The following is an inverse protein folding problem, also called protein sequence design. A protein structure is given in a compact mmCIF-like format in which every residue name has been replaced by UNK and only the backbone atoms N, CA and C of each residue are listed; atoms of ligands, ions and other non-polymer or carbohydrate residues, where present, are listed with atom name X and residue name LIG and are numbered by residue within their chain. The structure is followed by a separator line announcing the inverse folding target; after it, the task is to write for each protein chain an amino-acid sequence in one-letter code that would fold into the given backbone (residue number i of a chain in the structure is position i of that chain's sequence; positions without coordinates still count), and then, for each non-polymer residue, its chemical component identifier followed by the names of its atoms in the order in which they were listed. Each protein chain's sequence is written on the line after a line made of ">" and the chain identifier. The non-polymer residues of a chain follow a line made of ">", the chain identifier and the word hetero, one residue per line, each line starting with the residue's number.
data_IF_932723211261
#
_entry.id   IF_932723211261
#
_cell.length_a   1.000
_cell.length_b   1.000
_cell.length_c   1.000
_cell.angle_alpha   90.00
_cell.angle_beta   90.00
_cell.angle_gamma   90.00
#
_symmetry.space_group_name_H-M   'P 1'
#
loop_
_entity.id
_entity.type
_entity.pdbx_description
1 polymer ?
#
# COMPACT_ATOMS: atom_id res chain seq x y z
N UNK A 1 -57.43 -53.89 43.71
CA UNK A 1 -58.62 -52.78 43.11
C UNK A 1 -58.01 -52.10 41.77
N UNK A 2 -59.01 -51.61 41.02
CA UNK A 2 -59.98 -50.67 41.16
C UNK A 2 -60.06 -49.25 41.66
N UNK A 3 -59.90 -48.21 40.60
CA UNK A 3 -60.74 -47.94 39.53
C UNK A 3 -60.29 -46.35 39.50
N UNK A 4 -60.31 -45.86 38.07
CA UNK A 4 -61.27 -45.32 37.37
C UNK A 4 -60.97 -44.34 36.33
N UNK A 5 -61.25 -43.59 35.05
CA UNK A 5 -61.45 -43.91 33.67
C UNK A 5 -61.12 -42.96 32.56
N UNK A 6 -61.19 -43.00 31.15
CA UNK A 6 -61.25 -42.05 30.25
C UNK A 6 -59.96 -40.78 29.93
N UNK A 7 -59.98 -40.23 29.15
CA UNK A 7 -61.05 -39.75 27.71
C UNK A 7 -60.16 -40.22 26.51
N UNK A 8 -60.67 -40.53 25.42
CA UNK A 8 -61.89 -39.99 24.89
C UNK A 8 -60.93 -39.47 23.26
N UNK A 9 -60.36 -40.01 22.32
CA UNK A 9 -60.13 -39.61 20.89
C UNK A 9 -61.30 -38.53 20.35
N UNK A 10 -60.97 -37.76 19.66
CA UNK A 10 -62.03 -36.92 18.45
C UNK A 10 -61.17 -36.90 17.00
N UNK A 11 -61.66 -37.49 16.39
CA UNK A 11 -61.60 -37.23 15.01
C UNK A 11 -62.09 -35.67 14.20
N UNK A 12 -61.46 -34.70 13.48
CA UNK A 12 -62.07 -33.33 12.88
C UNK A 12 -61.64 -33.48 12.01
N UNK A 13 -62.71 -33.53 10.77
CA UNK A 13 -63.05 -33.16 9.23
C UNK A 13 -62.76 -32.44 8.94
N UNK A 14 -61.45 -32.16 8.53
CA UNK A 14 -61.32 -30.54 7.69
C UNK A 14 -60.30 -31.67 6.26
N UNK A 15 -60.59 -31.11 5.03
CA UNK A 15 -61.78 -30.67 4.17
C UNK A 15 -60.85 -29.96 3.15
N UNK A 16 -60.41 -30.05 2.29
CA UNK A 16 -59.32 -30.03 0.75
C UNK A 16 -59.79 -28.93 -0.10
N UNK A 17 -59.85 -27.54 -0.08
CA UNK A 17 -60.64 -26.41 -0.57
C UNK A 17 -59.54 -26.74 -1.08
N UNK A 18 -59.82 -26.28 -2.68
CA UNK A 18 -59.34 -25.82 -3.97
C UNK A 18 -58.90 -24.16 -4.19
N UNK A 19 -57.87 -23.85 -4.34
CA UNK A 19 -57.63 -22.26 -4.82
C UNK A 19 -57.42 -22.34 -5.77
N UNK A 20 -58.08 -22.10 -7.07
CA UNK A 20 -58.19 -22.07 -8.35
C UNK A 20 -56.61 -20.39 -8.70
N UNK A 21 -55.42 -20.71 -8.73
CA UNK A 21 -54.54 -19.06 -9.32
C UNK A 21 -55.00 -18.74 -10.63
N UNK A 22 -55.77 -17.52 -10.04
CA UNK A 22 -56.12 -16.38 -11.33
C UNK A 22 -55.02 -15.73 -11.91
N UNK A 23 -54.33 -16.28 -13.27
CA UNK A 23 -52.83 -15.63 -13.61
C UNK A 23 -53.33 -14.37 -14.26
N UNK A 24 -52.79 -13.16 -13.43
CA UNK A 24 -52.70 -11.63 -14.24
C UNK A 24 -51.85 -11.55 -15.49
N UNK A 25 -52.54 -11.76 -16.69
CA UNK A 25 -51.73 -11.26 -17.45
C UNK A 25 -50.91 -9.75 -17.95
N UNK A 26 -49.95 -9.21 -17.96
CA UNK A 26 -49.21 -7.97 -17.72
C UNK A 26 -48.20 -8.04 -19.58
N UNK A 27 -48.28 -7.19 -20.04
CA UNK A 27 -47.97 -6.59 -21.54
C UNK A 27 -46.18 -6.83 -21.46
N UNK A 28 -45.91 -6.84 -22.58
CA UNK A 28 -44.62 -7.11 -22.92
C UNK A 28 -44.51 -5.73 -23.53
N UNK A 29 -43.29 -5.14 -22.47
CA UNK A 29 -42.52 -4.16 -23.19
C UNK A 29 -41.22 -4.60 -23.82
N UNK A 30 -40.65 -3.71 -24.99
CA UNK A 30 -39.83 -4.26 -25.80
C UNK A 30 -38.74 -3.55 -24.50
N UNK A 31 -37.49 -4.26 -24.73
CA UNK A 31 -36.06 -3.81 -24.29
C UNK A 31 -35.34 -3.63 -24.98
N UNK A 32 -35.02 -1.75 -25.01
CA UNK A 32 -34.19 -1.16 -26.20
C UNK A 32 -32.41 -1.75 -25.72
N UNK A 33 -31.65 -2.43 -26.95
CA UNK A 33 -30.39 -2.25 -26.73
C UNK A 33 -29.68 -1.31 -26.41
N UNK A 34 -29.39 -0.96 -24.87
CA UNK A 34 -28.42 -0.29 -24.78
C UNK A 34 -27.18 -0.92 -25.24
N UNK A 35 -26.33 -0.17 -25.91
CA UNK A 35 -25.10 -0.44 -26.76
C UNK A 35 -24.26 -1.06 -25.32
N UNK A 36 -23.25 -1.66 -25.58
CA UNK A 36 -22.56 -2.07 -24.06
C UNK A 36 -20.93 -0.94 -24.05
N UNK A 37 -21.63 0.26 -23.82
CA UNK A 37 -19.88 0.86 -23.30
C UNK A 37 -19.29 0.19 -22.23
N UNK A 38 -17.74 0.20 -23.18
CA UNK A 38 -17.00 -0.56 -21.88
C UNK A 38 -16.60 0.02 -20.81
N UNK A 39 -17.31 -0.39 -19.94
CA UNK A 39 -17.39 0.06 -18.17
C UNK A 39 -16.39 -0.07 -17.74
N UNK A 40 -15.10 0.85 -18.10
CA UNK A 40 -13.58 0.32 -17.13
C UNK A 40 -13.57 0.34 -16.11
N UNK A 41 -13.08 -0.42 -15.48
CA UNK A 41 -13.19 -0.85 -13.82
C UNK A 41 -12.00 0.65 -13.07
N UNK A 42 -12.90 1.48 -12.83
CA UNK A 42 -11.78 2.34 -11.64
C UNK A 42 -11.33 2.10 -10.89
N UNK A 43 -10.37 2.39 -10.48
CA UNK A 43 -9.88 2.41 -9.54
C UNK A 43 -10.98 2.44 -8.00
N UNK A 44 -10.34 2.27 -6.85
CA UNK A 44 -11.51 2.21 -5.99
C UNK A 44 -12.03 3.91 -5.11
N UNK A 45 -11.66 4.79 -5.72
CA UNK A 45 -12.02 6.32 -5.79
C UNK A 45 -11.61 6.69 -7.02
N UNK A 46 -12.48 7.88 -7.19
CA UNK A 46 -11.85 8.93 -8.03
C UNK A 46 -10.24 9.80 -7.74
N UNK A 47 -10.29 10.23 -9.20
CA UNK A 47 -8.55 11.03 -8.47
C UNK A 47 -8.66 11.97 -7.50
N UNK A 48 -9.88 12.53 -7.64
CA UNK A 48 -9.94 13.78 -6.39
C UNK A 48 -10.27 13.09 -4.69
N UNK A 49 -10.82 12.23 -4.76
CA UNK A 49 -10.58 11.12 -3.58
C UNK A 49 -9.39 10.45 -3.08
N UNK A 50 -8.61 10.16 -4.63
CA UNK A 50 -7.68 9.57 -4.05
C UNK A 50 -5.94 10.91 -3.52
N UNK A 51 -6.86 11.55 -3.96
CA UNK A 51 -5.90 12.61 -3.49
C UNK A 51 -5.88 13.07 -1.82
N UNK A 52 -7.32 13.28 -1.57
CA UNK A 52 -7.70 13.72 -0.68
C UNK A 52 -7.04 12.53 0.90
N UNK A 53 -7.26 11.24 0.37
CA UNK A 53 -7.08 10.09 1.32
C UNK A 53 -5.71 10.46 1.17
N UNK A 54 -4.62 10.57 0.22
CA UNK A 54 -3.40 10.32 0.52
C UNK A 54 -3.08 11.19 1.87
N UNK A 55 -3.59 12.47 1.59
CA UNK A 55 -3.03 13.59 2.35
C UNK A 55 -3.45 13.07 3.83
N UNK A 56 -4.83 12.79 3.96
CA UNK A 56 -5.13 12.04 5.33
C UNK A 56 -4.34 10.81 5.56
N UNK A 57 -3.99 10.01 5.02
CA UNK A 57 -2.89 8.91 5.20
C UNK A 57 -1.68 9.72 6.13
N UNK A 58 -1.13 10.69 5.08
CA UNK A 58 -0.23 11.61 5.21
C UNK A 58 0.23 12.05 6.75
N UNK A 59 -1.08 12.93 7.69
CA UNK A 59 -1.09 13.32 8.53
C UNK A 59 -1.71 12.48 9.49
N UNK A 60 -2.27 11.28 9.23
CA UNK A 60 -2.74 10.17 10.73
C UNK A 60 -1.42 9.49 11.09
N UNK A 61 -1.08 9.98 11.92
CA UNK A 61 0.20 9.79 12.96
C UNK A 61 0.10 8.02 13.79
N UNK A 62 -0.95 7.36 13.80
CA UNK A 62 -1.75 6.76 14.11
C UNK A 62 0.13 5.71 14.31
N UNK A 63 -0.25 4.89 15.57
CA UNK A 63 0.86 3.44 15.69
C UNK A 63 0.21 1.56 15.37
N UNK A 64 -1.12 1.89 15.45
CA UNK A 64 -1.37 0.55 14.83
C UNK A 64 -2.40 0.87 14.21
N UNK A 65 -3.10 -0.37 12.96
CA UNK A 65 -4.05 -0.09 12.86
C UNK A 65 -5.00 -1.08 13.26
N UNK A 66 -6.40 -0.48 13.50
CA UNK A 66 -7.95 -1.24 13.44
C UNK A 66 -7.47 -1.19 15.38
N UNK A 67 -6.68 -0.32 15.98
CA UNK A 67 -6.47 -0.97 17.87
C UNK A 67 -5.52 -2.33 18.17
N UNK A 68 -5.31 -2.97 16.85
CA UNK A 68 -4.50 -4.07 16.83
C UNK A 68 -3.03 -4.22 16.96
N UNK A 69 -2.67 -4.47 18.03
CA UNK A 69 -0.97 -4.55 18.23
C UNK A 69 -0.71 -5.25 16.99
N UNK A 70 -0.81 -6.23 16.23
CA UNK A 70 -0.30 -7.14 15.70
C UNK A 70 -0.09 -6.55 13.95
N UNK A 71 -0.93 -4.91 14.37
CA UNK A 71 -1.15 -4.62 12.76
C UNK A 71 -0.49 -3.15 12.62
N UNK A 72 1.25 -2.84 12.24
CA UNK A 72 1.91 -2.15 12.23
C UNK A 72 1.35 -1.04 11.35
N UNK A 73 1.41 0.20 11.57
CA UNK A 73 0.31 1.78 11.24
C UNK A 73 0.62 1.54 9.25
N UNK A 74 1.65 1.41 8.88
CA UNK A 74 1.56 1.06 7.04
C UNK A 74 0.49 0.42 6.28
N UNK A 75 -0.33 -0.73 7.07
CA UNK A 75 -0.80 -1.38 6.49
C UNK A 75 -2.08 -0.41 6.75
N UNK A 76 -2.48 0.61 6.91
CA UNK A 76 -3.55 1.95 7.10
C UNK A 76 -3.05 3.28 7.07
N UNK A 77 -2.22 3.74 7.31
CA UNK A 77 -1.44 4.84 7.38
C UNK A 77 -0.17 4.86 6.77
N UNK A 78 0.07 6.97 6.26
CA UNK A 78 1.38 6.84 5.41
C UNK A 78 1.03 6.61 4.03
N UNK A 79 1.50 7.07 3.20
CA UNK A 79 1.93 6.61 1.80
C UNK A 79 3.28 5.79 1.32
N UNK A 80 2.60 4.24 1.22
CA UNK A 80 3.50 3.10 0.29
C UNK A 80 3.83 3.71 -0.73
N UNK A 81 4.76 4.18 -1.67
CA UNK A 81 4.98 4.12 -3.35
C UNK A 81 6.27 4.00 -3.44
N UNK A 82 6.61 3.70 -4.56
CA UNK A 82 7.74 3.68 -5.33
C UNK A 82 8.33 4.39 -6.64
N UNK A 83 9.57 4.85 -6.47
CA UNK A 83 10.70 5.98 -7.18
C UNK A 83 10.49 4.65 -8.68
N UNK A 84 10.38 5.04 -9.72
CA UNK A 84 10.98 4.40 -10.78
C UNK A 84 11.01 4.95 -12.47
N UNK A 85 11.25 4.30 -13.12
CA UNK A 85 11.32 5.74 -14.72
C UNK A 85 10.31 4.48 -15.37
N UNK A 86 9.61 5.34 -16.64
CA UNK A 86 9.43 4.42 -17.23
C UNK A 86 9.88 3.98 -18.34
N UNK A 87 9.37 3.20 -19.32
CA UNK A 87 10.20 2.15 -20.15
C UNK A 87 9.32 1.46 -21.10
N UNK A 88 9.54 1.22 -22.28
CA UNK A 88 9.01 0.19 -23.59
C UNK A 88 9.20 -1.01 -23.29
N UNK A 89 10.18 -1.39 -22.94
CA UNK A 89 10.79 -3.06 -22.23
C UNK A 89 10.00 -3.71 -21.05
N UNK A 90 9.79 -2.61 -20.35
CA UNK A 90 9.33 -3.29 -18.83
C UNK A 90 8.28 -2.13 -18.59
N UNK A 91 7.05 -3.10 -17.86
CA UNK A 91 5.94 -2.03 -17.18
C UNK A 91 6.62 -1.58 -15.76
N UNK A 92 6.40 -0.72 -15.30
CA UNK A 92 6.90 0.42 -14.12
C UNK A 92 6.55 -0.53 -12.79
N UNK A 93 5.55 -1.72 -13.00
CA UNK A 93 5.27 -2.39 -11.54
C UNK A 93 5.74 -4.02 -11.72
N UNK A 94 6.73 -4.13 -12.72
CA UNK A 94 7.98 -5.46 -12.71
C UNK A 94 8.63 -5.22 -11.78
N UNK A 95 8.70 -6.32 -10.89
CA UNK A 95 10.35 -5.97 -10.60
C UNK A 95 11.65 -6.50 -10.76
N UNK A 96 12.60 -5.63 -10.94
CA UNK A 96 13.99 -6.12 -11.67
C UNK A 96 14.22 -7.69 -11.50
N UNK A 97 14.45 -8.63 -12.48
CA UNK A 97 14.23 -9.79 -12.89
C UNK A 97 15.90 -10.24 -11.43
N UNK A 98 16.95 -9.51 -11.89
CA UNK A 98 17.86 -9.65 -10.76
C UNK A 98 17.66 -9.45 -9.54
N UNK A 99 17.08 -8.89 -9.14
CA UNK A 99 16.56 -8.39 -7.50
C UNK A 99 16.30 -9.19 -6.78
N UNK A 100 16.29 -9.59 -5.20
CA UNK A 100 16.03 -10.12 -4.41
C UNK A 100 14.67 -9.81 -3.86
N UNK A 101 14.23 -8.48 -3.88
CA UNK A 101 12.85 -7.73 -3.50
C UNK A 101 12.41 -6.65 -4.05
N UNK A 102 11.70 -5.90 -3.19
CA UNK A 102 11.57 -4.34 -4.15
C UNK A 102 11.16 -3.38 -2.89
N UNK A 103 11.92 -2.28 -3.46
CA UNK A 103 12.43 -0.55 -2.31
C UNK A 103 11.44 -0.08 -2.43
N UNK A 104 10.81 0.31 -1.80
CA UNK A 104 9.65 1.14 -1.57
C UNK A 104 10.30 2.27 -0.21
N UNK A 105 9.52 3.46 -0.64
CA UNK A 105 9.68 4.83 0.55
C UNK A 105 8.16 5.08 1.08
N UNK A 106 8.36 5.57 2.04
CA UNK A 106 7.05 6.05 3.05
C UNK A 106 7.00 7.25 3.69
N UNK A 107 5.71 7.87 3.27
CA UNK A 107 5.23 9.72 3.41
C UNK A 107 4.70 9.70 4.87
N UNK A 108 4.97 10.00 5.80
CA UNK A 108 3.96 10.56 6.84
C UNK A 108 4.67 11.73 7.41
N UNK A 109 3.74 12.37 8.07
CA UNK A 109 4.21 13.78 8.66
C UNK A 109 4.84 13.61 9.68
N UNK A 110 5.58 12.74 9.99
CA UNK A 110 6.17 12.44 11.04
C UNK A 110 8.18 11.52 10.63
N UNK A 111 7.45 11.59 9.61
CA UNK A 111 8.86 10.55 8.44
C UNK A 111 8.90 11.72 7.11
N UNK A 112 9.20 12.84 7.08
CA UNK A 112 9.64 13.44 6.19
C UNK A 112 11.10 12.95 5.04
N UNK A 113 10.76 12.96 4.29
CA UNK A 113 12.56 14.06 3.34
C UNK A 113 11.70 14.36 2.22
N UNK A 114 13.07 15.15 1.44
CA UNK A 114 12.73 16.13 0.62
C UNK A 114 13.06 15.18 -1.18
N UNK A 115 13.90 14.43 -1.06
CA UNK A 115 14.04 13.79 -2.86
C UNK A 115 13.35 12.41 -2.97
N UNK A 116 13.65 12.05 -3.75
CA UNK A 116 13.53 10.49 -4.22
C UNK A 116 14.81 9.49 -4.49
N UNK A 117 14.81 8.68 -4.84
CA UNK A 117 15.99 7.52 -5.08
C UNK A 117 16.60 8.24 -6.63
N UNK A 118 17.95 7.58 -6.70
CA UNK A 118 18.51 8.07 -8.29
C UNK A 118 18.05 9.47 -8.49
N UNK A 119 17.43 10.52 -7.90
CA UNK A 119 17.06 11.43 -8.97
C UNK A 119 15.91 11.43 -9.62
N UNK A 120 15.18 9.66 -9.30
CA UNK A 120 13.78 9.85 -10.21
C UNK A 120 12.65 10.71 -9.94
N UNK A 121 11.93 10.64 -10.85
CA UNK A 121 11.00 11.99 -10.57
C UNK A 121 8.93 11.46 -10.65
N UNK A 122 9.31 10.47 -11.00
CA UNK A 122 7.85 9.50 -10.92
C UNK A 122 8.18 8.19 -10.45
N UNK A 123 6.48 7.54 -10.82
CA UNK A 123 6.88 6.20 -10.43
C UNK A 123 5.18 5.80 -9.64
N UNK A 124 4.97 5.00 -8.95
CA UNK A 124 3.46 4.47 -8.50
C UNK A 124 3.35 4.10 -6.98
N UNK A 125 2.48 4.69 -6.72
CA UNK A 125 1.82 4.02 -4.96
C UNK A 125 0.46 2.64 -4.58
N UNK A 126 1.14 2.37 -3.46
CA UNK A 126 0.53 1.46 -3.27
C UNK A 126 -0.58 2.12 -2.54
N UNK A 127 -2.19 1.56 -2.55
CA UNK A 127 -2.73 1.15 -1.43
C UNK A 127 -2.45 0.59 -0.19
N UNK A 128 -2.66 1.23 0.84
CA UNK A 128 -2.50 0.40 2.09
C UNK A 128 -3.44 -1.06 2.13
N UNK A 129 -2.99 -1.92 2.50
CA UNK A 129 -3.31 -3.32 2.82
C UNK A 129 -4.89 -3.39 3.34
N UNK A 130 -5.02 -2.64 4.24
CA UNK A 130 -6.62 -2.64 4.79
C UNK A 130 -7.35 -1.95 4.19
N UNK A 131 -7.11 -1.13 3.54
CA UNK A 131 -7.88 -0.72 2.63
C UNK A 131 -7.85 -0.95 0.95
N UNK A 132 -7.05 -1.99 0.76
CA UNK A 132 -7.25 -2.08 -0.96
C UNK A 132 -8.08 -2.86 -1.64
N UNK A 133 -8.29 -2.91 -2.81
CA UNK A 133 -9.96 -3.29 -3.42
C UNK A 133 -9.51 -4.54 -3.58
N UNK A 134 -10.82 -5.53 -3.60
CA UNK A 134 -10.86 -7.04 -3.62
C UNK A 134 -9.73 -7.60 -4.79
N UNK A 135 -9.38 -8.87 -4.35
CA UNK A 135 -8.69 -9.17 -5.56
C UNK A 135 -7.14 -8.73 -5.96
N UNK A 136 -6.94 -8.01 -5.25
CA UNK A 136 -5.36 -7.59 -4.87
C UNK A 136 -4.67 -8.45 -4.02
N UNK A 137 -3.47 -8.42 -4.30
CA UNK A 137 -2.24 -9.40 -3.17
C UNK A 137 -1.69 -8.23 -2.73
N UNK A 138 -1.27 -9.26 -1.61
CA UNK A 138 -0.09 -8.21 -0.53
C UNK A 138 1.03 -8.48 -0.62
N UNK A 139 1.93 -8.13 -0.90
CA UNK A 139 3.06 -8.20 -1.22
C UNK A 139 4.10 -7.90 0.43
N UNK A 140 4.59 -9.41 0.97
CA UNK A 140 4.91 -9.08 2.37
C UNK A 140 6.03 -8.25 2.14
N UNK A 141 5.64 -6.94 3.56
CA UNK A 141 6.74 -6.59 4.11
C UNK A 141 7.62 -6.88 4.88
N UNK A 142 9.21 -6.70 4.41
CA UNK A 142 10.40 -7.56 4.80
C UNK A 142 10.65 -6.71 6.48
N UNK A 143 11.16 -5.53 6.06
CA UNK A 143 12.15 -4.52 6.95
C UNK A 143 11.79 -3.22 6.22
N UNK A 144 12.22 -2.01 7.00
CA UNK A 144 12.00 -0.53 7.05
C UNK A 144 13.48 0.17 6.95
N UNK A 145 14.21 0.51 6.95
CA UNK A 145 15.70 1.64 7.08
C UNK A 145 14.69 3.12 7.53
N UNK A 146 15.14 3.54 8.49
CA UNK A 146 15.07 5.18 8.69
C UNK A 146 15.68 5.90 7.27
N UNK A 147 16.39 5.75 6.70
CA UNK A 147 17.38 6.05 5.36
C UNK A 147 17.95 4.95 4.27
N UNK A 148 17.83 5.34 2.99
CA UNK A 148 18.94 4.62 2.42
C UNK A 148 19.65 3.44 2.83
N UNK A 149 19.22 2.20 2.50
CA UNK A 149 19.69 0.89 3.15
C UNK A 149 20.73 0.08 2.60
N UNK A 150 21.37 0.98 1.17
CA UNK A 150 21.86 0.23 -0.05
C UNK A 150 21.48 -1.26 -0.15
N UNK A 151 20.37 -1.77 -0.35
CA UNK A 151 19.79 -2.86 0.25
C UNK A 151 19.97 -3.97 -0.93
N UNK A 152 20.67 -3.36 -2.20
CA UNK A 152 20.62 -4.44 -3.90
C UNK A 152 21.75 -4.78 -3.06
N UNK A 153 22.83 -4.52 -1.89
CA UNK A 153 24.40 -5.36 -1.96
C UNK A 153 23.64 -6.55 -0.63
N UNK A 154 22.41 -6.71 -0.32
CA UNK A 154 22.34 -7.08 1.17
C UNK A 154 21.58 -8.83 1.09
N UNK A 155 21.50 -9.58 1.96
CA UNK A 155 21.31 -11.06 1.86
C UNK A 155 19.36 -10.66 2.31
N UNK A 156 18.95 -11.98 2.22
CA UNK A 156 17.46 -11.64 3.21
C UNK A 156 16.51 -10.98 2.62
N UNK A 157 16.84 -11.25 1.01
CA UNK A 157 15.61 -9.93 -0.09
C UNK A 157 16.24 -8.76 0.50
N UNK A 158 17.44 -8.23 0.80
CA UNK A 158 17.41 -7.01 0.79
C UNK A 158 17.93 -6.19 2.83
N UNK A 159 17.14 -7.27 3.45
CA UNK A 159 17.03 -7.08 4.97
C UNK A 159 18.09 -7.51 6.08
N UNK A 160 19.10 -8.16 5.08
CA UNK A 160 20.15 -8.59 5.87
C UNK A 160 21.56 -7.49 5.90
N UNK A 161 23.08 -8.07 6.57
CA UNK A 161 23.69 -7.11 6.28
C UNK A 161 24.52 -6.55 5.33
N UNK A 162 24.59 -5.63 5.25
CA UNK A 162 25.67 -5.02 4.12
C UNK A 162 27.14 -5.83 3.87
N UNK A 163 27.50 -6.43 3.12
CA UNK A 163 28.52 -7.24 2.97
C UNK A 163 29.88 -5.91 3.68
N UNK A 164 30.73 -7.00 4.56
CA UNK A 164 31.63 -6.58 5.20
C UNK A 164 31.79 -5.34 6.41
N UNK A 165 30.30 -5.26 6.46
CA UNK A 165 29.82 -4.31 7.60
C UNK A 165 28.88 -4.92 8.34
N UNK A 166 29.33 -5.12 9.60
CA UNK A 166 29.29 -6.33 10.56
C UNK A 166 27.80 -5.35 11.68
N UNK A 167 27.99 -3.73 11.35
CA UNK A 167 27.09 -3.03 12.07
C UNK A 167 25.70 -2.97 11.86
N UNK A 168 25.62 -3.59 10.45
CA UNK A 168 24.39 -2.95 9.07
C UNK A 168 23.57 -4.10 9.19
N UNK A 169 23.57 -5.12 10.45
CA UNK A 169 22.97 -6.90 10.63
C UNK A 169 21.65 -6.13 10.88
N UNK A 170 20.13 -6.89 10.80
CA UNK A 170 18.81 -6.35 11.22
C UNK A 170 18.93 -5.31 12.95
N UNK A 171 18.77 -4.77 12.90
CA UNK A 171 18.32 -3.73 14.53
C UNK A 171 18.10 -4.76 15.52
N UNK A 172 17.23 -5.24 16.00
CA UNK A 172 16.93 -6.48 16.57
C UNK A 172 17.84 -7.48 16.80
N UNK A 173 18.65 -7.97 15.54
CA UNK A 173 19.96 -8.59 15.72
C UNK A 173 20.92 -8.54 16.65
N UNK A 174 21.29 -6.79 16.99
CA UNK A 174 22.31 -6.05 17.49
C UNK A 174 21.57 -5.40 18.94
N UNK A 175 20.31 -5.79 19.57
CA UNK A 175 19.86 -5.46 19.86
C UNK A 175 19.07 -4.02 20.37
N UNK A 176 19.10 -2.93 18.96
CA UNK A 176 18.94 -1.55 18.40
C UNK A 176 17.22 -1.77 18.67
N UNK A 177 16.32 -1.58 19.57
CA UNK A 177 15.06 -2.30 19.69
C UNK A 177 14.53 -0.58 20.04
N UNK A 178 15.52 0.17 19.78
CA UNK A 178 14.44 1.77 20.05
C UNK A 178 14.96 2.91 18.97
N UNK A 179 14.31 3.58 19.29
CA UNK A 179 14.71 5.14 18.54
C UNK A 179 15.81 5.90 18.83
N UNK A 180 16.17 5.46 20.14
CA UNK A 180 17.27 5.97 21.00
C UNK A 180 18.83 5.28 20.98
N UNK A 181 18.73 4.07 20.87
CA UNK A 181 19.81 3.14 20.74
C UNK A 181 19.98 3.46 18.64
N UNK A 182 18.86 3.57 17.85
CA UNK A 182 19.11 3.65 16.82
C UNK A 182 19.97 4.91 16.37
N UNK A 183 19.52 5.66 17.30
CA UNK A 183 20.16 7.59 17.38
C UNK A 183 21.90 7.27 17.83
N UNK A 184 22.17 6.43 18.54
CA UNK A 184 23.22 6.19 19.34
C UNK A 184 24.39 5.11 18.16
N UNK A 185 23.88 4.35 17.31
CA UNK A 185 24.37 3.94 16.10
C UNK A 185 24.21 4.93 14.86
N UNK A 186 23.32 5.72 14.55
CA UNK A 186 23.78 6.15 13.53
C UNK A 186 24.60 7.54 13.61
N UNK A 187 24.75 7.88 15.05
CA UNK A 187 25.98 9.31 15.27
C UNK A 187 27.19 8.79 15.43
N UNK A 188 27.60 7.07 15.87
CA UNK A 188 28.68 6.29 15.82
C UNK A 188 28.95 6.13 13.85
N UNK A 189 27.98 5.99 13.39
CA UNK A 189 28.64 5.34 11.82
C UNK A 189 28.89 6.62 11.02
N UNK A 190 30.05 6.20 10.95
CA UNK A 190 30.55 7.98 10.28
C UNK A 190 30.04 8.24 8.47
N UNK A 191 30.48 6.87 7.97
CA UNK A 191 29.43 6.59 6.68
C UNK A 191 27.49 6.49 7.01
N UNK A 192 26.69 6.62 6.73
CA UNK A 192 25.48 6.34 7.00
C UNK A 192 25.01 5.42 5.84
N UNK A 193 25.29 5.68 4.93
CA UNK A 193 24.98 4.99 3.52
C UNK A 193 25.55 3.59 3.80
N UNK A 194 24.68 2.24 3.48
CA UNK A 194 24.74 0.90 3.65
C UNK A 194 25.15 0.59 5.55
N UNK A 195 25.63 1.11 6.14
CA UNK A 195 26.08 1.15 7.27
C UNK A 195 25.15 1.03 8.90
N UNK A 196 24.20 1.55 7.80
CA UNK A 196 22.97 1.95 9.12
C UNK A 196 22.24 -0.01 8.99
N UNK A 197 21.29 -0.02 10.09
CA UNK A 197 20.54 -1.51 10.30
C UNK A 197 18.96 -0.75 9.45
N UNK A 198 18.47 -2.09 9.57
CA UNK A 198 17.00 -2.26 8.89
C UNK A 198 16.47 -2.99 10.17
N UNK A 199 14.96 -1.79 10.73
CA UNK A 199 13.85 -2.86 11.56
C UNK A 199 13.34 -3.93 10.70
N UNK A 200 13.64 -5.29 10.86
CA UNK A 200 12.56 -6.34 10.56
C UNK A 200 11.28 -6.09 10.91
N UNK A 201 10.67 -6.39 10.13
CA UNK A 201 8.67 -5.73 10.46
C UNK A 201 7.55 -6.67 9.70
N UNK A 202 8.49 -8.55 9.00
CA UNK A 202 7.20 -9.30 8.73
C UNK A 202 6.96 -9.73 9.79
N UNK A 203 5.36 -9.92 9.17
CA UNK A 203 4.28 -10.62 9.99
C UNK A 203 4.64 -11.33 10.95
N UNK A 204 5.07 -12.59 10.88
CA UNK A 204 6.01 -13.77 11.62
C UNK A 204 6.57 -12.84 12.78
N UNK A 205 6.60 -11.37 12.86
CA UNK A 205 7.31 -11.24 14.26
C UNK A 205 5.61 -10.70 15.40
N UNK A 206 5.03 -10.58 14.71
CA UNK A 206 3.31 -10.06 15.40
C UNK A 206 3.34 -9.01 16.00
N UNK A 207 2.77 -8.57 17.05
CA UNK A 207 3.52 -7.34 17.81
C UNK A 207 4.86 -7.07 18.33
N UNK A 208 5.73 -7.36 17.63
CA UNK A 208 6.74 -6.93 17.24
C UNK A 208 7.02 -5.96 16.18
N UNK A 209 6.59 -6.65 15.44
CA UNK A 209 7.11 -5.87 13.99
C UNK A 209 6.03 -4.24 14.04
N UNK A 210 4.91 -4.50 14.95
CA UNK A 210 4.59 -2.76 14.98
C UNK A 210 5.37 -2.17 16.01
N UNK A 211 6.17 -2.88 17.20
CA UNK A 211 6.93 -2.02 18.30
C UNK A 211 8.08 -1.28 17.12
N UNK A 212 8.70 -2.41 16.77
CA UNK A 212 9.89 -2.45 15.53
C UNK A 212 9.52 -1.01 14.82
N UNK A 213 8.67 -0.98 13.99
CA UNK A 213 8.34 -0.03 13.03
C UNK A 213 7.98 1.62 13.89
N UNK A 214 7.15 1.53 14.30
CA UNK A 214 6.96 2.41 15.25
C UNK A 214 8.02 3.39 15.89
N UNK A 215 9.37 2.05 16.72
CA UNK A 215 11.11 2.76 16.71
C UNK A 215 11.40 3.45 15.83
N UNK A 216 11.12 2.54 14.58
CA UNK A 216 12.13 2.77 13.04
C UNK A 216 11.30 4.40 12.93
N UNK A 217 9.95 4.82 12.50
CA UNK A 217 9.76 5.68 12.01
C UNK A 217 10.15 7.00 13.50
N UNK A 218 9.66 7.23 14.67
CA UNK A 218 10.35 7.91 15.32
C UNK A 218 12.57 8.01 15.22
N UNK A 219 12.96 7.00 14.93
CA UNK A 219 14.48 7.11 14.37
C UNK A 219 15.01 7.92 13.27
N UNK A 220 13.62 8.04 12.47
CA UNK A 220 13.82 9.04 11.33
C UNK A 220 13.25 10.12 11.44
N UNK A 221 12.30 10.70 12.19
CA UNK A 221 12.08 11.60 12.68
C UNK A 221 13.11 12.87 13.46
N UNK A 222 14.56 11.97 14.42
CA UNK A 222 15.57 12.17 14.94
C UNK A 222 16.62 12.27 14.19
N UNK A 223 16.50 11.59 13.29
CA UNK A 223 18.30 11.70 12.06
C UNK A 223 18.34 13.23 11.63
N UNK A 224 17.67 14.38 11.48
CA UNK A 224 18.05 15.68 11.57
C UNK A 224 18.33 15.75 9.85
N UNK A 225 19.32 16.73 9.46
CA UNK A 225 19.12 16.99 8.34
C UNK A 225 19.67 16.01 6.90
N UNK A 226 20.51 14.75 7.48
CA UNK A 226 20.39 13.89 6.61
C UNK A 226 19.66 12.98 6.15
N UNK A 227 18.80 12.47 7.41
CA UNK A 227 17.67 11.61 7.33
C UNK A 227 16.29 12.15 6.74
N UNK A 228 16.07 13.95 6.54
CA UNK A 228 15.45 14.84 6.21
C UNK A 228 16.12 15.06 4.08
N UNK A 229 17.22 14.88 3.98
CA UNK A 229 17.83 14.93 2.48
C UNK A 229 18.08 13.31 2.11
N UNK A 230 17.88 12.41 2.43
CA UNK A 230 17.52 10.85 2.45
C UNK A 230 16.63 10.39 2.14
N UNK A 231 15.91 9.73 1.22
CA UNK A 231 14.47 8.86 1.21
C UNK A 231 14.82 7.83 2.98
N UNK A 232 13.75 7.10 3.20
CA UNK A 232 13.43 6.36 3.78
C UNK A 232 12.97 5.16 2.94
N UNK A 233 13.76 3.36 3.45
CA UNK A 233 13.14 2.53 2.03
C UNK A 233 12.72 1.20 3.31
N UNK A 234 11.41 0.82 2.86
CA UNK A 234 10.72 -0.06 3.14
C UNK A 234 11.32 -1.23 2.03
N UNK A 235 11.74 -2.81 2.52
CA UNK A 235 11.71 -3.81 1.54
C UNK A 235 10.94 -4.88 1.29
N UNK A 236 9.71 -5.15 0.19
CA UNK A 236 9.07 -5.88 0.29
C UNK A 236 9.71 -7.19 -0.57
N UNK A 237 9.02 -8.56 -0.57
CA UNK A 237 9.22 -9.79 -1.06
C UNK A 237 9.09 -9.20 -2.31
N UNK A 238 9.94 -10.25 -3.56
CA UNK A 238 9.71 -10.18 -4.50
C UNK A 238 8.43 -10.62 -5.19
N UNK A 239 7.61 -10.21 -6.15
CA UNK A 239 6.46 -10.32 -6.84
C UNK A 239 6.81 -11.31 -8.13
N UNK A 240 5.65 -11.76 -8.19
CA UNK A 240 6.12 -12.05 -9.93
C UNK A 240 5.89 -11.19 -11.38
N UNK A 241 6.72 -11.31 -12.59
CA UNK A 241 6.43 -10.23 -13.66
C UNK A 241 4.71 -10.23 -13.77
N UNK A 242 4.54 -9.59 -14.41
CA UNK A 242 3.13 -9.13 -14.97
C UNK A 242 2.01 -9.05 -14.23
N UNK A 243 2.02 -8.82 -13.14
CA UNK A 243 0.88 -8.87 -12.15
C UNK A 243 0.08 -7.43 -11.88
N UNK A 244 0.18 -6.64 -12.97
CA UNK A 244 -0.88 -5.47 -12.72
C UNK A 244 -1.28 -4.96 -12.44
N UNK A 245 -2.86 -6.12 -13.11
CA UNK A 245 -4.14 -6.36 -12.48
C UNK A 245 -4.49 -6.73 -11.27
N UNK A 246 -3.43 -7.81 -10.55
CA UNK A 246 -3.64 -8.21 -8.94
C UNK A 246 -2.85 -7.21 -8.02
N UNK A 247 -1.97 -6.56 -8.35
CA UNK A 247 -1.21 -5.40 -7.69
C UNK A 247 -2.05 -4.31 -7.31
N UNK A 248 -1.65 -4.66 -5.86
CA UNK A 248 -2.47 -3.05 -5.24
C UNK A 248 -1.84 -1.61 -5.27
N UNK A 249 -2.25 -1.38 -6.94
CA UNK A 249 -1.88 -0.18 -6.87
C UNK A 249 -3.02 0.82 -7.35
N UNK A 250 -2.72 2.20 -6.62
CA UNK A 250 -4.02 3.02 -6.07
C UNK A 250 -3.68 3.97 -7.34
N UNK A 251 -2.57 4.81 -7.76
CA UNK A 251 -1.99 6.10 -8.56
C UNK A 251 -0.68 5.40 -9.18
N UNK A 252 -0.61 6.27 -10.11
CA UNK A 252 1.33 6.99 -10.89
C UNK A 252 1.14 8.40 -9.75
N UNK A 253 2.31 8.17 -9.50
CA UNK A 253 2.91 9.68 -9.55
C UNK A 253 4.18 10.50 -10.14
N UNK A 254 4.13 11.83 -10.30
CA UNK A 254 5.35 12.58 -10.42
C UNK A 254 5.48 14.11 -9.39
N UNK A 255 6.79 14.11 -9.16
CA UNK A 255 6.99 15.47 -8.91
C UNK A 255 7.38 16.62 -9.23
N UNK A 256 7.73 16.92 -10.22
CA UNK A 256 7.83 18.01 -11.84
C UNK A 256 7.56 17.37 -12.81
N UNK A 257 7.64 18.41 -13.98
CA UNK A 257 7.30 18.15 -15.38
C UNK A 257 8.23 17.34 -16.00
N UNK A 258 9.39 17.01 -15.86
CA UNK A 258 10.09 16.00 -16.38
C UNK A 258 9.44 14.42 -15.68
N UNK A 259 9.08 14.62 -14.38
CA UNK A 259 8.38 13.13 -14.04
C UNK A 259 7.01 13.04 -14.10
N UNK A 260 6.71 14.03 -14.74
CA UNK A 260 4.68 14.01 -15.05
C UNK A 260 4.68 13.51 -16.49
N UNK A 261 5.75 13.41 -17.67
CA UNK A 261 5.33 12.53 -18.84
C UNK A 261 5.86 11.11 -18.69
N UNK A 262 6.36 10.88 -17.86
CA UNK A 262 6.75 9.49 -17.23
C UNK A 262 5.33 8.75 -16.87
N UNK A 263 4.86 9.53 -15.15
CA UNK A 263 3.66 9.41 -14.88
C UNK A 263 2.56 9.32 -15.71
N UNK A 264 2.38 9.90 -17.12
CA UNK A 264 1.29 9.93 -18.24
C UNK A 264 1.94 8.61 -19.33
N UNK A 265 2.91 8.22 -19.20
CA UNK A 265 3.24 6.90 -19.77
C UNK A 265 2.79 5.90 -19.46
N UNK A 266 3.20 5.79 -17.74
CA UNK A 266 2.76 4.49 -16.88
C UNK A 266 1.27 4.60 -16.81
N UNK A 267 0.08 5.88 -16.54
CA UNK A 267 -0.86 5.74 -16.73
C UNK A 267 -1.73 5.03 -18.00
N UNK A 268 -1.43 5.03 -19.10
CA UNK A 268 -1.91 4.71 -20.10
C UNK A 268 -0.89 2.88 -20.47
N UNK A 269 -0.36 2.26 -20.01
CA UNK A 269 0.47 0.90 -19.80
C UNK A 269 -0.53 0.32 -18.91
N UNK A 270 -0.81 1.18 -17.80
CA UNK A 270 -1.27 -0.28 -16.89
C UNK A 270 -2.83 0.07 -17.43
N UNK A 271 -3.37 1.35 -17.84
CA UNK A 271 -5.03 0.76 -18.47
C UNK A 271 -4.72 -0.29 -19.54
N UNK A 272 -3.90 -0.49 -20.77
CA UNK A 272 -3.57 -1.14 -21.77
C UNK A 272 -3.85 -2.40 -21.33
N UNK A 273 -2.76 -2.57 -20.29
CA UNK A 273 -2.73 -4.09 -19.83
C UNK A 273 -3.51 -4.58 -18.87
N UNK A 274 -4.16 -3.72 -17.97
CA UNK A 274 -5.20 -4.42 -17.06
C UNK A 274 -6.96 -4.03 -17.43
N UNK A 275 -7.04 -2.71 -17.91
CA UNK A 275 -8.34 -2.29 -18.55
C UNK A 275 -9.06 -1.81 -17.00
N UNK A 276 -7.91 -1.08 -16.00
CA UNK A 276 -8.11 -0.52 -14.87
C UNK A 276 -7.58 0.58 -15.09
N UNK A 277 -8.47 2.18 -14.55
CA UNK A 277 -8.06 3.14 -14.61
C UNK A 277 -7.22 3.51 -13.43
N UNK A 278 -5.94 4.07 -12.81
CA UNK A 278 -5.75 4.79 -11.91
C UNK A 278 -4.99 6.35 -12.07
N UNK A 279 -5.42 7.49 -11.02
CA UNK A 279 -5.30 8.76 -11.39
C UNK A 279 -3.39 9.01 -11.68
N UNK A 280 -3.36 9.72 -11.96
CA UNK A 280 -2.26 10.62 -11.58
C UNK A 280 -2.13 11.38 -10.80
N UNK A 281 -1.11 11.39 -9.62
CA UNK A 281 -1.05 12.09 -8.49
C UNK A 281 -0.25 13.52 -8.61
N UNK A 282 0.04 14.43 -8.23
CA UNK A 282 1.26 15.39 -8.66
C UNK A 282 1.70 15.44 -6.96
N UNK A 283 3.01 15.10 -6.61
CA UNK A 283 3.42 14.81 -5.27
C UNK A 283 4.60 16.17 -5.01
N UNK A 284 3.88 17.02 -4.28
CA UNK A 284 5.25 18.07 -3.58
C UNK A 284 5.78 17.68 -2.85
N UNK A 285 6.81 17.20 -3.10
CA UNK A 285 8.02 17.41 -1.52
C UNK A 285 8.55 18.37 -0.77
N UNK A 286 8.38 17.99 0.83
CA UNK A 286 8.81 19.52 1.34
C UNK A 286 10.00 19.79 1.19
N UNK A 287 10.09 21.01 1.43
CA UNK A 287 11.10 21.30 1.21
C UNK A 287 12.29 22.31 2.36
N UNK A 288 11.43 22.47 3.35
CA UNK A 288 11.73 22.33 4.93
C UNK A 288 11.40 21.07 5.57
N UNK A 289 12.05 20.42 7.03
CA UNK A 289 10.88 19.78 7.61
C UNK A 289 9.79 20.32 8.43
N UNK A 290 9.67 21.57 8.88
CA UNK A 290 8.28 22.41 8.83
C UNK A 290 6.98 21.94 7.62
N UNK A 291 7.78 21.98 6.41
CA UNK A 291 6.59 21.93 5.09
C UNK A 291 6.24 20.81 5.47
N UNK A 292 4.92 20.65 4.86
CA UNK A 292 4.49 19.08 4.75
C UNK A 292 4.07 18.41 3.08
N UNK A 293 3.85 17.42 2.78
CA UNK A 293 4.12 16.58 1.65
C UNK A 293 2.08 17.21 1.11
N UNK A 294 2.53 17.60 -0.16
CA UNK A 294 0.96 17.57 -0.58
C UNK A 294 0.61 16.55 -2.05
N UNK A 295 -0.66 16.48 -2.15
CA UNK A 295 -1.19 15.06 -2.51
C UNK A 295 -2.15 15.88 -3.87
N UNK A 296 -1.96 16.26 -5.04
CA UNK A 296 -2.72 16.97 -5.98
C UNK A 296 -3.04 15.88 -6.99
N UNK A 297 -4.69 15.77 -7.34
CA UNK A 297 -5.09 15.57 -8.63
C UNK A 297 -4.99 16.46 -9.26
N UNK A 298 -4.85 16.41 -10.55
CA UNK A 298 -4.98 17.92 -11.52
C UNK A 298 -5.02 16.97 -12.78
N UNK A 299 -6.62 17.72 -13.15
CA UNK A 299 -7.53 17.14 -14.54
C UNK A 299 -5.91 17.02 -15.96
N UNK A 300 -6.07 18.43 -16.32
CA UNK A 300 -4.98 18.79 -17.29
C UNK A 300 -3.73 17.46 -17.21
N UNK A 301 -3.22 17.37 -16.05
CA UNK A 301 -2.05 16.30 -15.88
C UNK A 301 -2.49 14.75 -16.35
N UNK A 302 -3.58 14.32 -16.29
CA UNK A 302 -3.69 12.88 -16.97
C UNK A 302 -3.76 12.55 -18.32
N UNK A 303 -3.69 11.68 -18.38
CA UNK A 303 -3.07 11.39 -19.56
C UNK A 303 -4.51 10.41 -20.74
N UNK A 304 -5.25 10.23 -19.92
CA UNK A 304 -6.64 9.09 -19.86
C UNK A 304 -7.42 9.62 -19.15
N UNK A 305 -8.95 10.03 -19.57
CA UNK A 305 -9.94 9.80 -18.75
C UNK A 305 -10.16 8.49 -18.05
N UNK A 306 -10.92 8.31 -16.86
CA UNK A 306 -11.50 7.26 -15.64
C UNK A 306 -12.73 6.07 -17.07
#
# INVERSE_FOLDING_TARGET
>A
MNRLWLWLIVFTLSGCVRHEVVTPTVAVHQEQQIGAQASGVMGAGTGPQIAAYLTEAYHNKINMCRGNLSAPAFLCSGVLFRATQHSTQFHFWNPNPSSTGVSFSWLRADAKFNKLVFGYNNGFIFYPYFFKPYGKIEPEILCFFPVDGATNSRPDQGCGQSPGIAASRPCQSQGINTAARYMTHYNQSPSKYGSLCGFNVRDSLNQEATTAFNEAVKAQGQGGSFAFGTQNEFRLAKWAQNLGATLPIEAVFYVNDAGKAGAQYDQRDFKGQTGIWIPAIKITLPQTTAADVRFEFIPADQAISS
#
